data_IF_133726833109
#
_entry.id   IF_133726833109
#
_cell.length_a   1.000
_cell.length_b   1.000
_cell.length_c   1.000
_cell.angle_alpha   90.00
_cell.angle_beta   90.00
_cell.angle_gamma   90.00
#
_symmetry.space_group_name_H-M   'P 1'
#
loop_
_entity.id
_entity.type
_entity.pdbx_description
1 polymer ?
#
# COMPACT_ATOMS: atom_id res chain seq x y z
N UNK A 1 49.75 -9.80 -0.76
CA UNK A 1 49.47 -8.65 0.09
C UNK A 1 49.89 -7.77 -0.73
N UNK A 2 49.50 -6.52 -0.20
CA UNK A 2 49.79 -5.08 -1.02
C UNK A 2 51.36 -4.79 -0.42
N UNK A 3 52.39 -4.11 -1.38
CA UNK A 3 53.40 -4.39 -0.33
C UNK A 3 53.22 -2.77 0.44
N UNK A 4 53.94 -2.60 1.98
CA UNK A 4 53.43 -1.91 2.87
C UNK A 4 53.94 -0.23 2.31
N UNK A 5 54.60 -0.16 1.09
CA UNK A 5 55.02 1.19 0.76
C UNK A 5 53.76 2.26 -0.02
N UNK A 6 52.83 1.15 -0.01
CA UNK A 6 51.61 1.31 -0.84
C UNK A 6 50.52 1.86 -0.26
N UNK A 7 50.64 1.58 0.92
CA UNK A 7 49.21 1.68 2.03
C UNK A 7 48.94 3.14 1.78
N UNK A 8 49.53 4.16 1.84
CA UNK A 8 49.23 5.38 1.42
C UNK A 8 48.32 5.98 0.17
N UNK A 9 48.88 5.24 -0.86
CA UNK A 9 48.33 5.35 -1.74
C UNK A 9 46.91 4.63 -2.31
N UNK A 10 46.86 3.42 -1.18
CA UNK A 10 45.58 2.64 -1.17
C UNK A 10 44.51 3.55 -0.59
N UNK A 11 44.76 4.50 0.25
CA UNK A 11 44.23 5.10 1.29
C UNK A 11 43.61 6.54 0.84
N UNK A 12 44.56 6.63 0.14
CA UNK A 12 44.16 8.23 -1.04
C UNK A 12 42.68 7.80 -1.95
N UNK A 13 43.47 6.55 -2.91
CA UNK A 13 42.19 5.96 -3.49
C UNK A 13 40.86 5.62 -3.51
N UNK A 14 40.60 5.22 -1.92
CA UNK A 14 40.13 4.70 -1.14
C UNK A 14 38.97 5.40 -1.13
N UNK A 15 37.51 5.36 -1.83
CA UNK A 15 36.48 6.41 -1.82
C UNK A 15 35.29 5.44 -1.03
N UNK A 16 35.12 6.06 0.14
CA UNK A 16 33.96 6.00 1.16
C UNK A 16 32.51 6.68 1.01
N UNK A 17 31.95 6.42 -0.39
CA UNK A 17 30.30 7.00 -0.61
C UNK A 17 29.62 6.20 0.30
N UNK A 18 28.68 7.41 0.70
CA UNK A 18 27.14 6.77 1.54
C UNK A 18 25.84 7.57 1.04
N UNK A 19 25.52 6.27 0.38
CA UNK A 19 24.12 6.94 -0.46
C UNK A 19 23.25 6.74 1.01
N UNK A 20 21.70 7.39 1.29
CA UNK A 20 20.72 7.14 2.32
C UNK A 20 19.36 7.15 1.38
N UNK A 21 19.20 5.91 1.31
CA UNK A 21 17.67 5.63 0.77
C UNK A 21 16.90 5.18 2.05
N UNK A 22 15.52 6.02 2.11
CA UNK A 22 14.70 6.35 3.55
C UNK A 22 13.07 6.02 2.04
N UNK A 23 12.69 4.82 2.86
CA UNK A 23 11.36 4.55 2.71
C UNK A 23 10.20 4.60 3.35
N UNK A 24 9.15 5.26 3.55
CA UNK A 24 8.35 5.52 4.62
C UNK A 24 7.01 5.03 4.12
N UNK A 25 6.07 3.90 4.83
CA UNK A 25 4.78 4.06 4.26
C UNK A 25 3.89 4.59 5.62
N UNK A 26 2.40 4.47 5.19
CA UNK A 26 1.51 4.88 6.43
C UNK A 26 0.06 4.61 5.55
N UNK A 27 -0.12 3.50 6.37
CA UNK A 27 -1.61 3.12 6.12
C UNK A 27 -2.69 3.29 6.99
N UNK A 28 -4.01 3.42 6.84
CA UNK A 28 -5.02 3.50 7.59
C UNK A 28 -6.15 3.04 7.03
N UNK A 29 -6.98 1.98 8.06
CA UNK A 29 -7.78 1.09 6.97
C UNK A 29 -9.00 1.50 7.80
N UNK A 30 -10.69 1.40 7.37
CA UNK A 30 -11.37 1.15 8.43
C UNK A 30 -12.56 0.86 7.84
N UNK A 31 -13.10 -0.11 8.29
CA UNK A 31 -14.20 -1.49 7.39
C UNK A 31 -15.37 -1.12 8.92
N UNK A 32 -16.85 -1.03 8.60
CA UNK A 32 -17.74 -1.01 9.35
C UNK A 32 -18.64 -1.82 8.91
N UNK A 33 -19.24 -3.16 9.17
CA UNK A 33 -20.64 -3.74 8.86
C UNK A 33 -21.53 -3.94 10.10
N UNK A 34 -22.45 -4.38 9.20
CA UNK A 34 -23.75 -4.25 10.13
C UNK A 34 -24.58 -5.74 9.16
N UNK A 35 -24.93 -6.44 10.14
CA UNK A 35 -25.99 -7.43 9.76
C UNK A 35 -27.08 -7.48 9.69
N UNK A 36 -27.80 -6.70 10.29
CA UNK A 36 -29.52 -6.41 10.22
C UNK A 36 -29.82 -5.00 10.29
N UNK A 37 -29.24 -4.43 9.60
CA UNK A 37 -29.94 -2.53 9.54
C UNK A 37 -31.18 -2.65 9.29
N UNK A 38 -32.11 -3.40 8.13
CA UNK A 38 -33.14 -3.52 8.44
C UNK A 38 -33.83 -5.21 8.39
N UNK A 39 -34.95 -4.68 9.21
CA UNK A 39 -35.41 -6.38 9.09
C UNK A 39 -36.62 -6.48 7.98
N UNK A 40 -36.51 -7.05 7.21
CA UNK A 40 -36.98 -7.65 5.88
C UNK A 40 -38.24 -9.35 6.65
N UNK A 41 -38.93 -9.31 6.25
CA UNK A 41 -39.69 -10.79 5.90
C UNK A 41 -38.92 -11.93 5.92
N UNK A 42 -37.63 -12.17 5.13
CA UNK A 42 -36.88 -12.55 4.83
C UNK A 42 -35.51 -12.61 5.70
N UNK A 43 -35.01 -12.01 6.51
CA UNK A 43 -34.03 -11.50 6.87
C UNK A 43 -33.76 -10.23 6.75
N UNK A 44 -32.64 -9.74 7.88
CA UNK A 44 -31.95 -8.65 8.11
C UNK A 44 -30.72 -8.19 6.62
N UNK A 45 -31.02 -7.02 6.16
CA UNK A 45 -30.18 -6.49 5.59
C UNK A 45 -28.79 -6.09 5.99
N UNK A 46 -27.93 -6.89 5.54
CA UNK A 46 -26.49 -6.78 5.46
C UNK A 46 -25.94 -5.63 4.41
N UNK A 47 -25.10 -4.71 5.52
CA UNK A 47 -24.21 -3.76 4.85
C UNK A 47 -23.12 -3.50 5.47
N UNK A 48 -21.52 -3.56 4.64
CA UNK A 48 -20.50 -3.14 4.69
C UNK A 48 -19.86 -2.24 3.92
N UNK A 49 -19.40 -1.09 5.14
CA UNK A 49 -18.85 0.23 3.97
C UNK A 49 -17.58 0.21 5.01
N UNK A 50 -16.32 0.68 3.97
CA UNK A 50 -15.26 0.79 4.63
C UNK A 50 -14.28 1.60 3.56
N UNK A 51 -12.80 2.03 3.60
CA UNK A 51 -12.01 3.11 2.74
C UNK A 51 -10.76 2.49 3.62
N UNK A 52 -9.86 2.72 2.93
CA UNK A 52 -8.51 2.95 3.18
C UNK A 52 -7.83 4.06 2.46
N UNK A 53 -6.49 4.69 3.48
CA UNK A 53 -5.85 5.46 2.68
C UNK A 53 -4.08 4.80 2.84
N UNK A 54 -3.41 5.45 1.97
CA UNK A 54 -1.90 4.75 1.87
C UNK A 54 -1.42 6.26 1.24
N UNK A 55 -0.21 6.16 2.11
CA UNK A 55 0.38 7.58 1.83
C UNK A 55 2.16 6.48 1.59
N UNK A 56 2.55 6.77 0.76
CA UNK A 56 4.05 6.16 0.56
C UNK A 56 4.99 7.78 0.21
N UNK A 57 5.98 7.37 1.00
CA UNK A 57 7.41 8.52 0.74
C UNK A 57 8.70 7.69 0.39
N UNK A 58 9.40 7.98 -1.03
CA UNK A 58 10.61 7.62 -1.60
C UNK A 58 11.66 8.73 -1.22
N UNK A 59 12.61 8.71 -0.98
CA UNK A 59 13.91 9.61 -0.60
C UNK A 59 15.56 8.68 -1.26
N UNK A 60 15.32 9.03 -2.44
CA UNK A 60 17.41 9.28 -2.35
C UNK A 60 18.08 10.19 -2.04
N UNK A 61 19.19 9.80 -0.99
CA UNK A 61 19.89 11.22 -1.14
C UNK A 61 21.18 10.81 -1.14
N UNK A 62 21.87 10.38 -2.27
CA UNK A 62 22.89 10.63 -3.03
C UNK A 62 23.99 11.66 -1.77
N UNK A 63 25.45 10.78 -1.90
CA UNK A 63 26.65 11.35 -1.90
C UNK A 63 27.02 12.34 -2.76
N UNK A 64 27.43 13.38 -2.65
CA UNK A 64 27.92 14.28 -3.41
C UNK A 64 29.16 13.30 -4.54
N UNK A 65 29.56 12.43 -4.79
CA UNK A 65 30.41 11.99 -5.42
C UNK A 65 29.59 11.41 -6.39
N UNK A 66 28.73 10.38 -5.87
CA UNK A 66 27.70 9.98 -6.46
C UNK A 66 26.78 10.82 -7.47
N UNK A 67 26.10 11.34 -6.86
CA UNK A 67 25.58 13.00 -7.60
C UNK A 67 26.31 13.86 -8.16
N UNK A 68 27.26 14.14 -7.92
CA UNK A 68 28.44 14.65 -9.27
C UNK A 68 29.01 13.85 -10.54
N UNK A 69 28.74 12.37 -10.58
CA UNK A 69 29.46 10.99 -11.26
C UNK A 69 31.08 11.62 -11.12
N UNK A 70 31.64 11.53 -9.98
CA UNK A 70 33.10 12.01 -9.84
C UNK A 70 33.69 10.79 -9.45
N UNK A 71 33.08 9.43 -9.47
CA UNK A 71 33.28 8.19 -9.26
C UNK A 71 33.81 7.23 -10.19
N UNK A 72 35.05 6.97 -10.77
CA UNK A 72 35.30 5.94 -11.95
C UNK A 72 34.55 4.81 -11.74
N UNK A 73 33.93 4.50 -12.98
CA UNK A 73 33.27 3.23 -13.01
C UNK A 73 32.10 3.27 -12.21
N UNK A 74 31.53 4.60 -11.78
CA UNK A 74 29.94 4.37 -10.78
C UNK A 74 29.68 5.29 -11.45
N UNK A 75 28.08 5.40 -11.86
CA UNK A 75 27.51 6.19 -12.47
C UNK A 75 26.88 6.84 -11.60
N UNK A 76 26.08 8.04 -12.46
CA UNK A 76 25.42 9.02 -11.90
C UNK A 76 23.96 8.74 -11.03
N UNK A 77 23.79 9.41 -10.04
CA UNK A 77 22.28 8.89 -9.45
C UNK A 77 21.91 10.46 -9.12
N UNK A 78 21.00 10.43 -9.38
CA UNK A 78 20.17 11.76 -9.23
C UNK A 78 19.07 12.02 -8.01
N UNK A 79 18.98 12.80 -7.44
CA UNK A 79 18.58 12.78 -6.18
C UNK A 79 16.67 12.79 -6.15
N UNK A 80 16.50 11.76 -5.88
CA UNK A 80 14.71 11.68 -5.72
C UNK A 80 14.03 12.08 -3.98
N UNK A 81 13.08 12.94 -4.52
CA UNK A 81 11.74 12.99 -3.59
C UNK A 81 10.68 12.42 -4.40
N UNK A 82 10.03 11.93 -4.23
CA UNK A 82 8.32 11.34 -4.64
C UNK A 82 8.05 10.81 -3.62
N UNK A 83 6.42 11.04 -3.88
CA UNK A 83 5.41 9.83 -2.85
C UNK A 83 4.20 10.03 -3.70
N UNK A 84 3.86 8.75 -2.76
CA UNK A 84 2.15 8.61 -3.85
C UNK A 84 1.14 8.47 -2.75
N UNK A 85 0.45 9.22 -3.07
CA UNK A 85 -1.30 8.88 -1.72
C UNK A 85 -2.36 8.38 -2.61
N UNK A 86 -2.66 7.42 -1.67
CA UNK A 86 -3.61 6.45 -2.49
C UNK A 86 -4.99 6.47 -1.26
N UNK A 87 -5.92 6.47 -1.70
CA UNK A 87 -7.49 6.06 -1.00
C UNK A 87 -8.06 5.51 -1.79
N UNK A 88 -8.91 4.64 -0.65
CA UNK A 88 -10.00 4.10 -1.65
C UNK A 88 -11.26 4.10 -0.57
N UNK A 89 -12.51 4.02 -1.52
CA UNK A 89 -13.79 3.39 -0.10
C UNK A 89 -14.28 2.77 -1.02
N UNK A 90 -15.33 1.76 -0.65
CA UNK A 90 -16.23 0.80 -1.05
C UNK A 90 -17.22 0.50 0.11
N UNK A 91 -18.80 0.35 -0.76
CA UNK A 91 -19.79 -0.06 0.11
C UNK A 91 -20.56 -1.25 -1.03
N UNK A 92 -20.69 -2.10 0.20
CA UNK A 92 -21.89 -3.38 -0.34
C UNK A 92 -23.17 -3.81 0.78
N UNK A 93 -23.78 -4.05 -0.17
CA UNK A 93 -25.24 -4.23 0.74
C UNK A 93 -25.57 -5.64 0.10
N UNK A 94 -26.10 -6.51 1.09
CA UNK A 94 -26.73 -7.93 1.06
C UNK A 94 -28.14 -7.69 1.46
N UNK A 95 -28.79 -8.23 0.12
CA UNK A 95 -30.53 -7.99 0.40
C UNK A 95 -31.01 -9.13 0.13
N UNK A 96 -31.42 -9.72 1.62
CA UNK A 96 -32.03 -11.18 1.65
C UNK A 96 -34.11 -10.92 0.80
N UNK A 97 -34.30 -11.66 -0.21
CA UNK A 97 -35.60 -11.50 -1.06
C UNK A 97 -36.27 -12.64 -0.12
N UNK A 98 -35.75 -13.46 -0.51
CA UNK A 98 -36.56 -14.95 0.32
C UNK A 98 -35.45 -15.63 1.01
N UNK A 99 -36.49 -16.26 2.27
CA UNK A 99 -35.82 -17.11 3.26
C UNK A 99 -36.38 -18.06 4.13
N UNK A 100 -35.62 -18.98 4.58
CA UNK A 100 -36.56 -20.46 5.00
C UNK A 100 -37.72 -19.79 6.06
N UNK A 101 -37.81 -18.84 6.40
CA UNK A 101 -38.84 -17.75 7.05
C UNK A 101 -40.34 -17.48 6.81
N UNK A 102 -39.84 -17.62 5.49
CA UNK A 102 -41.06 -16.84 4.59
C UNK A 102 -41.21 -18.29 3.51
N UNK A 103 -42.31 -18.65 3.98
CA UNK A 103 -42.37 -20.03 3.56
C UNK A 103 -43.30 -20.05 2.35
N UNK A 104 -42.54 -19.79 1.17
CA UNK A 104 -42.97 -19.87 -0.43
C UNK A 104 -42.62 -21.05 -0.78
N UNK A 105 -43.72 -22.20 -1.08
CA UNK A 105 -43.10 -23.43 -1.95
C UNK A 105 -42.37 -23.20 -3.19
N UNK A 106 -41.64 -23.76 -3.23
CA UNK A 106 -40.68 -23.48 -4.50
C UNK A 106 -39.43 -23.19 -4.43
N UNK A 107 -39.36 -22.01 -3.27
CA UNK A 107 -38.00 -20.87 -3.26
C UNK A 107 -37.22 -21.00 -2.16
N UNK A 108 -36.41 -21.45 -1.58
CA UNK A 108 -35.60 -21.60 -0.45
C UNK A 108 -34.85 -20.53 0.02
N UNK A 109 -34.42 -19.74 -0.84
CA UNK A 109 -33.24 -18.96 -0.72
C UNK A 109 -33.27 -18.23 -1.89
N UNK A 110 -33.03 -16.60 -2.07
CA UNK A 110 -32.57 -15.74 -2.64
C UNK A 110 -32.23 -14.21 -2.36
N UNK A 111 -30.81 -14.40 -2.09
CA UNK A 111 -30.18 -12.89 -2.19
C UNK A 111 -29.56 -12.35 -3.22
N UNK A 112 -29.28 -10.84 -3.10
CA UNK A 112 -29.02 -10.48 -3.88
C UNK A 112 -28.12 -9.38 -3.45
N UNK A 113 -26.28 -9.65 -3.67
CA UNK A 113 -25.26 -8.42 -3.88
C UNK A 113 -25.01 -7.48 -4.49
N UNK A 114 -24.46 -6.25 -3.93
CA UNK A 114 -24.87 -4.80 -4.39
C UNK A 114 -23.13 -4.26 -3.73
N UNK A 115 -22.38 -4.09 -4.98
CA UNK A 115 -20.93 -3.59 -4.69
C UNK A 115 -20.40 -2.36 -5.46
N UNK A 116 -20.13 -1.40 -4.98
CA UNK A 116 -19.53 -0.51 -5.27
C UNK A 116 -17.65 0.05 -4.88
N UNK A 117 -16.98 0.41 -5.53
CA UNK A 117 -15.66 0.69 -5.39
C UNK A 117 -14.79 2.12 -5.74
N UNK A 118 -14.57 2.83 -4.70
CA UNK A 118 -13.89 4.18 -5.97
C UNK A 118 -12.42 4.10 -5.15
#
# INVERSE_FOLDING_TARGET
MPFASNAPLIDFATLRARDLLTSKLATLDLNIYTTDLFDLPAGGVGLAVGGGFSREEYTINPDDQHRLGQELGVGFTAPVKAGRKEWNVYAEALVPIFSPKFNIPGFYSLEFTAGVRY
#
